data_IF_167444201053
#
_entry.id   IF_167444201053
#
_cell.length_a   1.000
_cell.length_b   1.000
_cell.length_c   1.000
_cell.angle_alpha   90.00
_cell.angle_beta   90.00
_cell.angle_gamma   90.00
#
_symmetry.space_group_name_H-M   'P 1'
#
loop_
_entity.id
_entity.type
_entity.pdbx_description
1 polymer ?
#
# COMPACT_ATOMS: atom_id res chain seq x y z
N UNK A 1 -0.93 -2.06 28.50
CA UNK A 1 -2.31 -1.66 27.04
C UNK A 1 -2.27 -2.58 25.75
N UNK A 2 -0.93 -3.45 26.12
CA UNK A 2 -1.29 -4.32 25.35
C UNK A 2 -1.89 -5.64 25.18
N UNK A 3 -2.45 -5.89 26.02
CA UNK A 3 -3.49 -6.77 26.34
C UNK A 3 -5.24 -6.17 26.54
N UNK A 4 -5.40 -4.80 26.16
CA UNK A 4 -6.23 -4.32 26.59
C UNK A 4 -6.90 -4.28 24.81
N UNK A 5 -5.91 -3.81 24.24
CA UNK A 5 -5.86 -3.35 22.65
C UNK A 5 -6.04 -5.09 22.28
N UNK A 6 -5.50 -6.34 22.42
CA UNK A 6 -5.51 -7.65 22.02
C UNK A 6 -7.38 -8.18 22.41
N UNK A 7 -7.99 -7.92 23.34
CA UNK A 7 -8.98 -8.05 23.59
C UNK A 7 -9.87 -7.79 23.34
N UNK A 8 -9.99 -6.05 23.38
CA UNK A 8 -11.23 -4.93 22.82
C UNK A 8 -10.94 -5.00 21.00
N UNK A 9 -9.61 -4.85 20.23
CA UNK A 9 -9.44 -4.81 18.76
C UNK A 9 -8.53 -5.40 18.59
N UNK A 10 -8.46 -7.19 18.73
CA UNK A 10 -8.00 -7.79 18.37
C UNK A 10 -6.63 -7.43 17.68
N UNK A 11 -5.92 -6.29 18.28
CA UNK A 11 -5.10 -5.97 17.61
C UNK A 11 -3.12 -6.03 18.61
N UNK A 12 -2.43 -7.01 17.78
CA UNK A 12 -1.43 -7.60 18.97
C UNK A 12 -0.07 -6.69 18.51
N UNK A 13 0.25 -6.07 19.63
CA UNK A 13 1.32 -4.67 19.68
C UNK A 13 2.36 -5.16 19.50
N UNK A 14 3.29 -4.91 18.75
CA UNK A 14 4.33 -5.89 18.18
C UNK A 14 5.26 -5.27 19.33
N UNK A 15 6.14 -6.43 19.55
CA UNK A 15 7.57 -6.35 20.74
C UNK A 15 8.97 -5.95 19.68
N UNK A 16 9.61 -6.07 20.76
CA UNK A 16 10.96 -5.55 19.84
C UNK A 16 11.46 -6.47 19.00
N UNK A 17 11.25 -7.90 18.98
CA UNK A 17 11.51 -8.98 17.96
C UNK A 17 10.78 -8.85 16.57
N UNK A 18 9.41 -8.96 16.90
CA UNK A 18 8.71 -8.62 16.05
C UNK A 18 8.83 -7.19 15.04
N UNK A 19 9.15 -6.24 15.61
CA UNK A 19 9.40 -4.92 14.81
C UNK A 19 10.83 -5.34 14.31
N UNK A 20 11.70 -5.60 15.02
CA UNK A 20 13.12 -5.84 14.01
C UNK A 20 12.85 -7.46 13.11
N UNK A 21 11.95 -8.15 12.72
CA UNK A 21 11.50 -9.09 11.53
C UNK A 21 10.92 -8.42 10.89
N UNK A 22 9.70 -8.14 10.96
CA UNK A 22 9.21 -6.84 9.85
C UNK A 22 9.81 -5.61 9.59
N UNK A 23 10.84 -5.44 10.12
CA UNK A 23 12.12 -4.01 9.55
C UNK A 23 12.52 -5.25 8.59
N UNK A 24 12.91 -6.04 8.95
CA UNK A 24 14.17 -6.56 7.94
C UNK A 24 13.18 -7.41 6.86
N UNK A 25 12.32 -7.54 6.61
CA UNK A 25 11.12 -7.93 5.98
C UNK A 25 11.29 -6.82 4.73
N UNK A 26 10.59 -5.80 5.32
CA UNK A 26 10.38 -4.27 4.95
C UNK A 26 12.02 -3.86 3.89
N UNK A 27 12.80 -4.16 4.78
CA UNK A 27 14.55 -3.92 3.85
C UNK A 27 14.19 -4.72 2.55
N UNK A 28 13.59 -5.90 2.30
CA UNK A 28 13.63 -6.91 1.27
C UNK A 28 12.68 -6.28 0.01
N UNK A 29 11.88 -5.93 0.83
CA UNK A 29 10.41 -5.03 0.05
C UNK A 29 11.24 -4.23 -0.78
N UNK A 30 11.76 -3.07 -0.41
CA UNK A 30 12.06 -1.87 -0.87
C UNK A 30 13.51 -2.60 -1.80
N UNK A 31 14.26 -3.11 -1.92
CA UNK A 31 15.21 -3.51 -2.79
C UNK A 31 14.84 -4.13 -3.62
N UNK A 32 13.56 -4.90 -3.61
CA UNK A 32 12.52 -5.42 -4.56
C UNK A 32 11.74 -3.99 -5.46
N UNK A 33 11.45 -3.27 -5.09
CA UNK A 33 10.69 -2.07 -5.29
C UNK A 33 11.76 -1.35 -6.48
N UNK A 34 12.77 -0.81 -5.64
CA UNK A 34 14.15 -0.64 -6.72
C UNK A 34 14.39 -1.37 -7.64
N UNK A 35 14.35 -2.57 -8.06
CA UNK A 35 14.92 -3.61 -8.84
C UNK A 35 13.86 -3.51 -9.67
N UNK A 36 12.36 -3.22 -9.02
CA UNK A 36 11.29 -2.67 -10.16
C UNK A 36 11.27 -1.37 -10.98
N UNK A 37 11.90 -0.82 -10.03
CA UNK A 37 12.03 0.65 -10.75
C UNK A 37 12.88 0.59 -12.39
N UNK A 38 13.95 -0.39 -12.23
CA UNK A 38 14.72 -0.27 -12.99
C UNK A 38 14.34 -0.92 -14.30
N UNK A 39 13.12 -1.56 -14.44
CA UNK A 39 13.02 -2.67 -15.90
C UNK A 39 11.26 -1.60 -15.81
N UNK A 40 11.07 -0.96 -15.39
CA UNK A 40 10.07 0.43 -15.90
C UNK A 40 9.92 0.89 -16.88
N UNK A 41 9.51 1.03 -17.79
CA UNK A 41 9.70 1.28 -19.62
C UNK A 41 8.94 1.11 -20.26
N UNK A 42 8.19 1.93 -21.08
CA UNK A 42 7.74 1.57 -22.32
C UNK A 42 7.99 0.21 -22.99
N UNK A 43 7.33 -1.01 -23.49
CA UNK A 43 7.21 -2.14 -23.58
C UNK A 43 7.39 -3.23 -22.81
N UNK A 44 7.21 -3.03 -21.35
CA UNK A 44 8.04 -3.86 -20.57
C UNK A 44 6.87 -4.78 -20.03
N UNK A 45 6.50 -5.79 -20.47
CA UNK A 45 5.19 -6.59 -20.08
C UNK A 45 5.26 -7.22 -18.21
N UNK A 46 4.04 -6.94 -17.94
CA UNK A 46 3.46 -6.68 -16.46
C UNK A 46 3.94 -8.34 -16.25
N UNK A 47 4.02 -9.18 -16.73
CA UNK A 47 4.54 -10.55 -15.95
C UNK A 47 5.91 -10.65 -15.98
N UNK A 48 6.45 -9.69 -16.69
CA UNK A 48 8.17 -9.71 -16.49
C UNK A 48 8.43 -8.91 -15.09
N UNK A 49 7.53 -7.81 -14.15
CA UNK A 49 7.50 -7.61 -13.61
C UNK A 49 7.20 -8.70 -12.45
N UNK A 50 6.36 -9.78 -12.28
CA UNK A 50 5.86 -10.62 -11.19
C UNK A 50 6.95 -11.87 -11.30
N UNK A 51 7.84 -11.79 -12.73
CA UNK A 51 8.85 -12.71 -12.15
C UNK A 51 9.90 -12.37 -11.92
N UNK A 52 10.75 -10.93 -11.51
CA UNK A 52 11.63 -10.43 -11.09
C UNK A 52 11.23 -10.33 -9.46
N UNK A 53 9.90 -10.14 -9.18
CA UNK A 53 9.38 -10.22 -7.74
C UNK A 53 10.09 -11.68 -7.31
N UNK A 54 9.18 -12.39 -7.78
CA UNK A 54 9.16 -13.92 -7.42
C UNK A 54 10.57 -14.25 -7.21
N UNK A 55 11.53 -14.56 -7.92
CA UNK A 55 12.23 -14.95 -8.24
C UNK A 55 13.47 -14.38 -7.08
N UNK A 56 13.30 -12.81 -7.28
CA UNK A 56 14.19 -12.03 -6.50
C UNK A 56 13.95 -12.33 -4.84
N UNK A 57 12.39 -12.45 -4.63
CA UNK A 57 12.11 -13.15 -3.41
C UNK A 57 12.74 -14.22 -2.45
N UNK A 58 12.37 -15.75 -3.13
CA UNK A 58 12.78 -16.45 -3.52
C UNK A 58 14.28 -17.02 -3.18
N UNK A 59 15.27 -16.44 -3.97
CA UNK A 59 16.66 -15.84 -3.79
C UNK A 59 17.10 -15.53 -2.46
N UNK A 60 16.56 -14.99 -1.82
CA UNK A 60 16.12 -14.27 -0.48
C UNK A 60 16.09 -14.86 0.57
N UNK A 61 15.32 -16.15 0.31
CA UNK A 61 14.97 -17.18 1.24
C UNK A 61 13.76 -17.01 1.67
N UNK A 62 12.84 -15.66 1.28
CA UNK A 62 11.69 -15.03 1.35
C UNK A 62 10.32 -15.59 0.53
N UNK A 63 9.43 -15.44 0.95
CA UNK A 63 8.13 -15.78 0.07
C UNK A 63 7.41 -14.73 -0.11
N UNK A 64 6.67 -14.69 -1.42
CA UNK A 64 5.82 -13.78 -1.41
C UNK A 64 4.32 -13.90 -1.14
N UNK A 65 4.06 -12.76 -0.61
CA UNK A 65 2.83 -12.71 0.36
C UNK A 65 1.67 -13.30 -0.30
N UNK A 66 1.17 -12.30 -1.46
CA UNK A 66 0.19 -12.26 -2.28
C UNK A 66 -0.09 -14.16 -2.81
N UNK A 67 1.11 -14.83 -3.54
CA UNK A 67 0.76 -16.02 -4.13
C UNK A 67 -0.06 -16.96 -3.57
N UNK A 68 -0.82 -17.09 -4.12
CA UNK A 68 -2.07 -18.53 -3.54
C UNK A 68 -2.82 -17.82 -2.32
N UNK A 69 -2.57 -16.72 -1.55
CA UNK A 69 -3.39 -15.79 -0.81
C UNK A 69 -5.35 -15.51 -1.38
N UNK A 70 -5.57 -16.55 -0.34
CA UNK A 70 -7.43 -16.48 -1.23
C UNK A 70 -7.13 -16.76 -2.39
N UNK A 71 -6.57 -17.30 -2.82
CA UNK A 71 -6.37 -17.75 -4.72
C UNK A 71 -6.17 -16.72 -5.32
N UNK A 72 -5.39 -15.57 -4.71
CA UNK A 72 -4.52 -14.55 -5.34
C UNK A 72 -3.49 -15.56 -6.61
N UNK A 73 -3.29 -15.02 -8.33
CA UNK A 73 -2.59 -16.09 -8.64
C UNK A 73 -1.25 -15.45 -9.31
N UNK A 74 -0.56 -14.65 -8.70
CA UNK A 74 0.75 -13.86 -8.61
C UNK A 74 1.24 -13.34 -7.55
N UNK A 75 3.08 -13.19 -7.67
CA UNK A 75 3.74 -12.98 -6.65
C UNK A 75 3.52 -11.46 -5.68
N UNK A 76 3.12 -10.47 -6.81
CA UNK A 76 2.53 -9.73 -6.93
C UNK A 76 1.74 -8.74 -7.31
N UNK A 77 0.61 -7.61 -7.21
CA UNK A 77 -0.02 -7.05 -7.42
C UNK A 77 0.43 -5.87 -8.65
N UNK A 78 0.06 -5.34 -9.94
CA UNK A 78 0.35 -5.07 -10.77
C UNK A 78 -0.78 -4.03 -11.67
N UNK A 79 -1.25 -2.85 -11.22
CA UNK A 79 -2.19 -2.24 -11.06
C UNK A 79 -1.69 -0.63 -12.89
N UNK A 80 -2.29 -0.94 -13.46
CA UNK A 80 -1.92 0.09 -14.33
C UNK A 80 -3.21 0.85 -15.10
N UNK A 81 -2.78 2.22 -14.75
CA UNK A 81 -4.21 3.74 -15.30
C UNK A 81 -5.24 3.16 -14.17
N UNK A 82 -6.17 2.71 -14.65
CA UNK A 82 -7.35 3.29 -14.17
C UNK A 82 -7.72 1.65 -13.11
N UNK A 83 -6.70 1.01 -13.11
CA UNK A 83 -6.51 -0.53 -12.13
C UNK A 83 -6.26 0.49 -11.16
N UNK A 84 -7.71 0.40 -9.25
CA UNK A 84 -7.17 1.15 -8.82
C UNK A 84 -6.24 0.07 -7.62
N UNK A 85 -6.46 -1.45 -7.38
CA UNK A 85 -5.59 -2.26 -6.40
C UNK A 85 -5.75 -3.78 -7.64
N UNK A 86 -4.83 -4.86 -6.49
CA UNK A 86 -5.00 -6.12 -6.90
C UNK A 86 -4.70 -6.42 -8.53
N UNK A 87 -4.50 -5.56 -9.43
CA UNK A 87 -4.55 -5.97 -10.77
C UNK A 87 -3.33 -7.48 -11.12
N UNK A 88 -3.53 -8.30 -11.83
CA UNK A 88 -3.23 -9.35 -11.71
C UNK A 88 -2.08 -9.22 -13.10
N UNK A 89 -0.69 -8.94 -12.92
CA UNK A 89 -0.03 -9.19 -13.92
C UNK A 89 -0.38 -10.31 -15.21
N UNK A 90 0.72 -9.88 -16.11
CA UNK A 90 -0.02 -10.96 -17.53
C UNK A 90 0.81 -10.29 -18.76
N UNK A 91 -0.20 -10.21 -19.92
CA UNK A 91 0.26 -10.08 -21.22
C UNK A 91 0.63 -8.73 -21.26
N UNK A 92 -0.09 -7.84 -20.75
CA UNK A 92 0.01 -6.40 -21.10
C UNK A 92 1.20 -5.93 -20.64
N UNK A 93 1.80 -4.94 -22.15
CA UNK A 93 2.82 -4.08 -22.27
C UNK A 93 2.50 -2.75 -21.76
N UNK A 94 3.59 -2.16 -21.15
CA UNK A 94 3.15 -0.91 -20.44
C UNK A 94 3.68 -0.20 -21.76
N UNK A 95 2.74 1.44 -21.82
CA UNK A 95 3.25 2.02 -23.03
C UNK A 95 3.94 3.69 -22.26
N UNK A 96 4.41 4.23 -23.08
CA UNK A 96 4.69 5.29 -22.80
C UNK A 96 3.69 6.48 -22.41
N UNK A 97 3.56 6.93 -21.43
CA UNK A 97 2.45 7.98 -20.22
C UNK A 97 1.94 7.15 -19.30
N UNK A 98 1.63 5.67 -19.23
CA UNK A 98 1.01 5.06 -18.51
C UNK A 98 1.77 5.51 -16.88
N UNK A 99 0.97 4.79 -15.74
CA UNK A 99 1.18 5.28 -14.18
C UNK A 99 1.19 3.30 -14.22
N UNK A 100 2.18 3.03 -13.60
CA UNK A 100 1.63 1.34 -13.10
C UNK A 100 1.78 1.51 -11.53
N UNK A 101 1.59 0.92 -10.24
CA UNK A 101 1.42 0.62 -9.18
C UNK A 101 1.70 -0.64 -9.16
N UNK A 102 3.20 -0.93 -8.32
CA UNK A 102 3.53 -2.46 -7.96
C UNK A 102 3.39 -2.46 -6.13
N UNK A 103 2.54 -3.50 -6.02
CA UNK A 103 2.54 -4.16 -4.61
C UNK A 103 3.60 -4.84 -4.11
N UNK A 104 4.06 -5.11 -3.29
CA UNK A 104 4.83 -5.97 -2.97
C UNK A 104 4.95 -6.29 -1.35
N UNK A 105 4.28 -7.29 -0.69
CA UNK A 105 4.12 -8.39 0.28
C UNK A 105 4.96 -9.55 0.52
N UNK A 106 5.86 -8.99 1.49
CA UNK A 106 7.33 -10.18 1.49
C UNK A 106 7.06 -11.14 2.68
N UNK A 107 7.24 -12.25 3.33
CA UNK A 107 7.22 -12.82 4.21
C UNK A 107 8.78 -13.26 4.19
N UNK A 108 9.61 -12.72 5.36
CA UNK A 108 10.88 -13.50 5.64
C UNK A 108 11.08 -14.01 7.12
N UNK A 109 11.21 -14.80 7.27
CA UNK A 109 10.90 -15.64 8.72
C UNK A 109 9.89 -15.48 9.58
N UNK A 110 8.33 -15.61 9.40
CA UNK A 110 7.09 -15.46 9.80
C UNK A 110 6.79 -14.13 9.55
N UNK A 111 7.75 -12.78 9.19
CA UNK A 111 7.34 -11.75 9.61
C UNK A 111 6.85 -11.05 8.02
N UNK A 112 5.41 -10.60 8.40
CA UNK A 112 5.31 -9.90 6.85
C UNK A 112 5.49 -8.16 6.92
N UNK A 113 6.16 -7.73 5.83
CA UNK A 113 5.72 -6.16 5.57
C UNK A 113 5.68 -5.95 3.74
N UNK A 114 4.75 -4.68 4.04
CA UNK A 114 4.20 -4.67 2.83
C UNK A 114 4.49 -3.00 2.66
N UNK A 115 4.54 -2.70 0.83
CA UNK A 115 4.51 -1.76 0.58
C UNK A 115 4.37 -1.35 -0.76
N UNK A 116 4.19 -0.45 -1.41
CA UNK A 116 3.63 -0.11 -3.06
C UNK A 116 4.19 1.31 -3.44
N UNK A 117 4.62 1.19 -4.83
CA UNK A 117 4.71 2.68 -5.27
C UNK A 117 4.58 2.46 -6.27
N UNK A 118 3.92 4.06 -7.03
CA UNK A 118 3.15 3.93 -8.43
C UNK A 118 4.43 4.77 -9.22
N UNK A 119 5.12 4.04 -10.47
CA UNK A 119 5.64 4.83 -11.01
C UNK A 119 5.27 5.30 -12.28
N UNK A 120 6.37 5.88 -12.97
CA UNK A 120 5.67 6.89 -14.71
C UNK A 120 5.97 5.99 -15.10
N UNK A 121 5.90 5.54 -16.65
CA UNK A 121 6.39 5.02 -17.08
C UNK A 121 6.66 5.46 -18.55
N UNK A 122 7.71 5.86 -18.46
CA UNK A 122 8.33 6.87 -20.27
C UNK A 122 7.74 8.14 -20.00
N UNK A 123 7.29 9.43 -20.40
CA UNK A 123 6.76 10.45 -19.74
C UNK A 123 5.34 11.09 -19.96
N UNK A 124 5.00 11.29 -18.58
CA UNK A 124 3.51 11.37 -17.78
C UNK A 124 2.86 12.54 -18.86
N UNK A 125 1.60 12.35 -18.71
CA UNK A 125 0.43 13.36 -19.38
C UNK A 125 0.13 14.13 -17.96
N UNK A 126 -0.47 15.43 -18.12
CA UNK A 126 -0.79 16.23 -16.71
C UNK A 126 -1.61 15.34 -15.90
N UNK A 127 -2.45 14.60 -16.53
CA UNK A 127 -3.21 13.81 -15.26
C UNK A 127 -3.11 12.67 -14.35
N UNK A 128 -1.78 11.77 -15.15
CA UNK A 128 -0.81 11.34 -14.52
C UNK A 128 0.13 11.66 -13.75
N UNK A 129 0.94 12.85 -13.89
CA UNK A 129 1.14 13.70 -12.93
C UNK A 129 0.78 13.97 -11.70
N UNK A 130 -0.57 14.65 -11.99
CA UNK A 130 -1.28 15.20 -11.06
C UNK A 130 -1.76 14.23 -10.19
N UNK A 131 -2.30 13.06 -10.45
CA UNK A 131 -2.64 11.86 -9.74
C UNK A 131 -2.01 11.20 -8.73
N UNK A 132 -0.58 11.07 -9.26
CA UNK A 132 0.76 10.50 -9.12
C UNK A 132 0.89 11.31 -7.66
N UNK A 133 1.71 12.74 -7.91
CA UNK A 133 1.34 14.09 -6.90
C UNK A 133 0.34 14.14 -5.77
N UNK A 134 -0.42 13.65 -6.00
CA UNK A 134 -1.48 14.09 -5.17
C UNK A 134 -1.45 12.65 -4.08
N UNK A 135 -1.63 11.66 -4.68
CA UNK A 135 -1.75 10.15 -4.15
C UNK A 135 -0.36 9.94 -2.88
N UNK A 136 1.01 10.58 -3.26
CA UNK A 136 1.99 10.92 -2.83
C UNK A 136 2.11 11.74 -1.71
N UNK A 137 1.23 12.94 -1.95
CA UNK A 137 1.08 13.94 -0.69
C UNK A 137 -0.06 13.49 0.35
N UNK A 138 -0.94 12.66 -0.21
CA UNK A 138 -1.73 12.19 0.19
C UNK A 138 -1.58 10.84 1.80
N UNK A 139 -0.52 10.28 1.28
CA UNK A 139 0.65 9.17 1.75
C UNK A 139 1.16 10.14 2.91
N UNK A 140 1.78 10.67 2.56
CA UNK A 140 2.93 11.61 3.76
C UNK A 140 1.42 12.35 4.45
N UNK A 141 1.06 12.70 4.70
CA UNK A 141 -0.37 13.59 5.42
C UNK A 141 -0.84 12.82 6.14
N UNK A 142 -1.19 11.70 5.93
CA UNK A 142 -1.54 10.59 7.01
C UNK A 142 -0.63 10.06 7.69
N UNK A 143 1.07 10.02 7.32
CA UNK A 143 1.84 9.37 7.69
C UNK A 143 2.34 10.94 9.07
N UNK A 144 2.03 11.77 8.22
CA UNK A 144 2.21 12.85 9.86
C UNK A 144 1.40 12.40 10.91
N UNK A 145 -0.28 12.05 10.87
CA UNK A 145 -0.70 11.79 11.64
C UNK A 145 -0.74 10.98 12.58
N UNK A 146 0.47 9.95 12.19
CA UNK A 146 0.67 8.59 12.87
C UNK A 146 1.60 8.80 14.56
N UNK A 147 0.62 9.86 15.30
CA UNK A 147 1.03 10.35 16.35
C UNK A 147 0.54 9.28 18.22
N UNK A 148 1.35 9.01 18.82
CA UNK A 148 0.62 8.62 20.20
C UNK A 148 -0.56 9.08 20.70
N UNK A 149 -1.64 8.71 20.76
CA UNK A 149 -2.69 9.40 21.16
C UNK A 149 -3.33 9.99 20.07
N UNK A 150 -3.30 10.32 18.68
CA UNK A 150 -4.34 10.58 17.71
C UNK A 150 -4.83 9.58 17.47
N UNK A 151 -5.99 9.48 16.86
CA UNK A 151 -6.64 8.38 16.48
C UNK A 151 -6.92 7.87 14.65
N UNK A 152 -7.24 6.71 14.38
CA UNK A 152 -7.48 6.53 12.78
C UNK A 152 -8.07 6.77 12.22
N UNK A 153 -9.11 7.74 12.92
CA UNK A 153 -9.65 8.78 11.75
C UNK A 153 -8.89 10.18 11.62
N UNK A 154 -8.01 10.30 12.49
CA UNK A 154 -7.15 11.59 11.79
C UNK A 154 -6.43 11.45 10.75
N UNK A 155 -6.12 9.85 10.64
CA UNK A 155 -5.36 9.71 9.26
C UNK A 155 -6.07 9.69 8.38
N UNK A 156 -7.21 9.33 8.17
CA UNK A 156 -8.40 9.14 7.31
C UNK A 156 -9.25 10.89 6.94
N UNK A 157 -8.88 11.18 7.92
CA UNK A 157 -9.43 12.98 7.66
C UNK A 157 -8.27 13.70 6.86
N UNK A 158 -7.29 13.77 7.12
CA UNK A 158 -5.93 14.26 6.42
C UNK A 158 -5.83 13.95 4.98
N UNK A 159 -5.79 12.61 5.08
CA UNK A 159 -5.67 12.22 3.62
C UNK A 159 -7.16 12.56 2.76
N UNK A 160 -8.09 12.66 3.30
CA UNK A 160 -9.70 12.65 2.19
C UNK A 160 -9.56 14.61 2.23
N UNK A 161 -9.06 15.14 3.60
CA UNK A 161 -9.19 16.50 2.86
C UNK A 161 -8.73 17.09 2.28
N UNK A 162 -7.24 16.55 1.68
CA UNK A 162 -6.29 16.75 0.81
C UNK A 162 -6.57 16.21 -0.29
N UNK A 163 -6.76 14.97 -0.22
CA UNK A 163 -7.21 14.36 -1.82
C UNK A 163 -8.69 15.40 -2.89
N UNK A 164 -9.62 15.44 -1.69
CA UNK A 164 -10.81 16.35 -2.05
C UNK A 164 -10.83 17.73 -2.52
N UNK A 165 -9.63 18.46 -1.97
CA UNK A 165 -9.38 19.40 -2.27
C UNK A 165 -8.61 19.46 -3.45
N UNK A 166 -7.60 19.26 -4.00
CA UNK A 166 -7.35 18.78 -5.21
C UNK A 166 -8.25 18.26 -6.06
N UNK A 167 -9.59 18.09 -5.87
CA UNK A 167 -10.33 17.76 -6.47
C UNK A 167 -10.38 15.90 -7.45
N UNK A 168 -10.02 15.09 -6.34
CA UNK A 168 -9.69 13.86 -6.64
C UNK A 168 -10.53 13.30 -5.64
N UNK A 169 -10.39 12.12 -5.31
CA UNK A 169 -12.01 11.13 -4.12
C UNK A 169 -11.35 9.70 -3.63
N UNK A 170 -11.50 9.82 -2.76
CA UNK A 170 -10.97 8.36 -1.93
C UNK A 170 -11.72 7.54 -2.01
N UNK A 171 -11.26 6.23 -2.29
CA UNK A 171 -11.86 4.76 -2.35
C UNK A 171 -12.09 4.22 -0.90
N UNK A 172 -13.58 3.81 -1.10
CA UNK A 172 -13.68 3.22 -0.10
C UNK A 172 -13.55 1.95 0.99
N UNK A 173 -13.73 1.04 -0.46
CA UNK A 173 -14.31 0.11 -0.17
C UNK A 173 -12.52 -1.00 -0.29
N UNK A 174 -11.56 -0.40 -0.33
CA UNK A 174 -9.99 -0.73 0.11
C UNK A 174 -9.67 -0.02 1.51
N UNK A 175 -9.19 -0.63 2.41
CA UNK A 175 -8.29 0.07 3.55
C UNK A 175 -6.72 -0.04 3.99
N UNK A 176 -6.13 0.54 4.63
CA UNK A 176 -5.01 -0.17 4.82
C UNK A 176 -5.14 -1.37 6.13
N UNK A 177 -4.47 -1.55 6.94
CA UNK A 177 -4.68 -2.88 7.24
C UNK A 177 -3.47 -2.83 8.74
N UNK A 178 -3.82 -3.58 9.65
CA UNK A 178 -2.62 -4.17 10.83
C UNK A 178 -1.48 -5.43 9.80
N UNK A 179 -0.31 -5.15 10.00
CA UNK A 179 0.41 -6.11 9.15
C UNK A 179 1.71 -6.78 10.39
N UNK A 180 2.76 -7.16 9.83
CA UNK A 180 3.66 -7.92 10.62
C UNK A 180 3.94 -9.55 11.09
N UNK A 181 2.72 -10.04 11.55
CA UNK A 181 2.53 -11.58 12.48
C UNK A 181 1.28 -12.21 11.58
N UNK A 182 0.64 -11.77 10.63
CA UNK A 182 -0.24 -12.06 9.61
C UNK A 182 -0.10 -11.22 8.36
N UNK A 183 -0.10 -11.19 6.86
CA UNK A 183 -0.73 -10.22 6.13
C UNK A 183 -1.80 -9.52 6.32
N UNK A 184 -3.15 -9.52 6.39
CA UNK A 184 -3.73 -8.40 7.02
C UNK A 184 -4.18 -9.05 8.35
N UNK A 185 -3.88 -8.30 8.90
CA UNK A 185 -4.33 -7.94 10.74
C UNK A 185 -5.16 -7.00 11.25
N UNK A 186 -6.28 -6.71 12.07
CA UNK A 186 -6.46 -5.49 12.84
C UNK A 186 -4.85 -4.62 12.88
N UNK A 187 -5.61 -3.37 13.07
CA UNK A 187 -6.85 -2.43 12.81
C UNK A 187 -6.61 -2.19 11.18
N UNK A 188 -8.15 -2.35 10.91
CA UNK A 188 -8.49 -1.65 9.69
C UNK A 188 -8.18 0.11 9.51
N UNK A 189 -7.59 0.52 8.58
CA UNK A 189 -6.73 1.67 8.55
C UNK A 189 -7.70 2.45 6.92
N UNK A 190 -8.92 3.54 7.71
CA UNK A 190 -9.69 3.97 6.46
C UNK A 190 -8.76 5.16 6.02
N UNK A 191 -8.83 5.52 4.58
CA UNK A 191 -8.08 6.88 4.68
C UNK A 191 -9.09 8.09 3.68
N UNK A 192 -10.40 7.78 4.84
CA UNK A 192 -11.90 8.21 4.87
C UNK A 192 -12.18 8.64 6.58
N UNK A 193 -12.46 9.62 7.03
CA UNK A 193 -12.89 9.52 8.00
C UNK A 193 -13.27 11.03 8.77
N UNK A 194 -13.08 11.02 10.34
CA UNK A 194 -13.05 12.28 11.31
C UNK A 194 -12.72 12.53 12.12
N UNK A 195 -11.78 13.65 12.52
CA UNK A 195 -10.80 14.38 13.40
C UNK A 195 -11.33 13.43 15.16
N UNK A 196 -10.66 12.54 15.37
CA UNK A 196 -10.49 12.80 16.70
C UNK A 196 -11.68 10.96 16.89
N UNK A 197 -12.14 10.50 15.32
CA UNK A 197 -13.24 9.06 15.71
C UNK A 197 -12.09 8.11 15.87
N UNK A 198 -12.71 7.03 16.03
CA UNK A 198 -11.75 5.28 15.56
C UNK A 198 -11.09 5.01 16.79
N UNK A 199 -10.25 4.29 16.38
CA UNK A 199 -9.05 3.43 17.91
C UNK A 199 -7.91 4.41 17.79
N UNK A 200 -7.20 4.54 19.13
CA UNK A 200 -6.39 5.79 19.47
C UNK A 200 -5.21 5.25 19.32
N UNK A 201 -4.20 5.49 18.64
CA UNK A 201 -3.08 4.83 17.83
C UNK A 201 -2.15 5.17 19.55
N UNK A 202 -1.22 3.55 19.79
CA UNK A 202 -0.34 3.05 20.78
C UNK A 202 0.86 2.88 20.57
N UNK A 203 1.81 2.72 21.01
CA UNK A 203 3.26 2.42 20.65
C UNK A 203 3.14 0.83 20.80
N UNK A 204 3.89 0.73 19.42
CA UNK A 204 3.59 -1.13 19.63
C UNK A 204 3.16 -1.33 18.30
N UNK A 205 1.99 -0.56 17.85
CA UNK A 205 1.02 -0.71 16.50
C UNK A 205 1.82 -0.86 15.56
N UNK A 206 1.49 -1.59 14.54
CA UNK A 206 2.41 -1.61 13.26
C UNK A 206 0.94 -2.06 12.05
N UNK A 207 0.92 -1.37 11.38
CA UNK A 207 -0.38 -1.05 10.07
C UNK A 207 0.00 -0.39 8.95
N UNK A 208 -0.13 -0.89 7.57
CA UNK A 208 -0.31 -0.21 6.92
C UNK A 208 -1.42 1.09 6.58
N UNK A 209 -0.22 2.38 6.09
CA UNK A 209 -1.06 2.95 5.39
C UNK A 209 -1.18 3.42 3.69
N UNK A 210 -2.15 3.34 2.93
CA UNK A 210 -2.31 3.27 1.39
C UNK A 210 -2.81 3.65 0.95
N UNK A 211 -3.31 5.02 0.68
CA UNK A 211 -4.70 5.47 -0.37
C UNK A 211 -4.30 5.30 -1.54
N UNK A 212 -5.59 4.86 -2.10
CA UNK A 212 -6.19 4.69 -3.44
C UNK A 212 -7.12 5.91 -3.68
N UNK A 213 -6.24 7.02 -4.23
CA UNK A 213 -6.67 8.38 -4.70
C UNK A 213 -7.13 8.08 -6.39
N UNK A 214 -8.58 8.16 -6.50
CA UNK A 214 -8.93 8.18 -7.95
C UNK A 214 -8.87 10.15 -8.38
N UNK A 215 -8.40 10.07 -9.94
CA UNK A 215 -8.64 11.26 -10.64
C UNK A 215 -10.37 11.84 -11.08
N UNK A 216 -10.76 10.97 -10.82
CA UNK A 216 -12.94 10.82 -11.45
C UNK A 216 -13.28 10.36 -9.65
N UNK A 217 -13.99 10.03 -10.34
CA UNK A 217 -15.04 9.17 -8.91
C UNK A 217 -14.46 8.00 -8.07
N UNK A 218 -14.75 8.65 -7.15
CA UNK A 218 -14.82 7.21 -5.68
C UNK A 218 -15.26 5.64 -6.19
N UNK A 219 -15.94 5.72 -6.96
CA UNK A 219 -17.03 4.37 -7.11
C UNK A 219 -16.01 3.37 -8.18
N UNK A 220 -15.67 2.08 -7.68
CA UNK A 220 -14.97 0.72 -8.40
C UNK A 220 -16.17 -0.11 -8.52
N UNK A 221 -15.43 -0.67 -9.74
CA UNK A 221 -15.97 -2.16 -9.91
C UNK A 221 -15.11 -3.09 -9.70
N UNK A 222 -15.02 -4.71 -9.68
CA UNK A 222 -14.10 -5.72 -9.97
C UNK A 222 -14.48 -6.45 -10.94
N UNK A 223 -13.61 -6.84 -11.81
CA UNK A 223 -13.30 -7.18 -12.79
C UNK A 223 -13.55 -9.04 -12.55
N UNK A 224 -14.30 -9.69 -14.03
CA UNK A 224 -14.49 -11.17 -14.08
C UNK A 224 -13.45 -11.81 -12.97
N UNK A 225 -12.02 -11.30 -13.36
CA UNK A 225 -11.00 -12.29 -12.61
C UNK A 225 -11.18 -12.06 -11.35
N UNK A 226 -12.23 -11.40 -10.33
CA UNK A 226 -12.70 -11.71 -8.95
C UNK A 226 -11.71 -10.36 -8.43
N UNK A 227 -10.36 -10.21 -9.07
CA UNK A 227 -9.55 -9.23 -7.86
C UNK A 227 -9.25 -8.27 -8.26
N UNK A 228 -8.95 -7.79 -9.86
CA UNK A 228 -8.89 -6.52 -10.54
C UNK A 228 -9.78 -5.25 -10.16
N UNK A 229 -9.62 -4.04 -9.07
CA UNK A 229 -10.17 -3.43 -9.07
C UNK A 229 -10.17 -2.20 -9.77
N UNK A 230 -10.79 -1.66 -10.70
CA UNK A 230 -10.64 -0.69 -11.72
C UNK A 230 -11.40 0.69 -11.10
N UNK A 231 -11.77 1.55 -11.48
CA UNK A 231 -12.70 2.87 -11.02
C UNK A 231 -13.75 2.49 -12.03
N UNK A 232 -14.92 3.39 -11.76
CA UNK A 232 -16.12 2.75 -12.63
C UNK A 232 -16.36 3.66 -13.81
N UNK A 233 -15.80 5.01 -13.64
CA UNK A 233 -15.83 6.10 -14.58
C UNK A 233 -14.43 6.19 -15.11
N UNK A 234 -13.33 4.59 -15.75
CA UNK A 234 -11.89 4.38 -16.18
C UNK A 234 -10.90 5.94 -16.13
N UNK A 235 -11.00 6.84 -14.94
CA UNK A 235 -10.34 7.89 -14.55
C UNK A 235 -8.94 7.00 -13.94
N UNK A 236 -7.82 7.58 -14.14
CA UNK A 236 -6.41 7.01 -13.35
C UNK A 236 -6.59 6.77 -11.85
N UNK A 237 -6.19 5.92 -11.44
CA UNK A 237 -5.95 6.06 -10.05
C UNK A 237 -4.29 5.69 -9.86
N UNK A 238 -4.09 6.25 -8.64
CA UNK A 238 -2.64 6.30 -7.86
C UNK A 238 -2.70 5.77 -6.93
N UNK A 239 -1.73 4.86 -6.05
CA UNK A 239 -1.28 4.32 -5.00
C UNK A 239 0.34 4.41 -4.37
N UNK A 240 0.06 5.02 -3.32
CA UNK A 240 1.36 4.66 -2.15
C UNK A 240 0.86 4.24 -1.09
N UNK A 241 2.09 3.55 -0.34
CA UNK A 241 1.77 2.79 0.90
C UNK A 241 3.38 2.47 1.48
N UNK A 242 2.95 2.55 2.90
CA UNK A 242 3.60 2.54 4.20
C UNK A 242 3.61 1.63 4.98
N UNK A 243 4.66 0.71 5.51
CA UNK A 243 4.06 -0.09 6.78
C UNK A 243 5.05 0.69 7.71
N UNK A 244 4.11 1.30 8.42
CA UNK A 244 3.98 2.25 9.88
C UNK A 244 4.06 1.49 11.47
N UNK A 245 5.16 2.19 12.25
CA UNK A 245 5.09 1.66 13.63
C UNK A 245 4.64 2.84 14.29
N UNK A 246 4.40 2.71 15.58
CA UNK A 246 3.77 3.58 16.05
C UNK A 246 4.53 3.60 17.15
N UNK A 247 5.73 4.62 17.32
CA UNK A 247 6.23 4.79 19.03
C UNK A 247 6.25 5.11 19.79
N UNK A 248 6.64 5.44 20.48
CA UNK A 248 6.60 6.31 21.88
C UNK A 248 6.70 8.06 21.68
N UNK A 249 6.97 8.53 20.47
CA UNK A 249 6.98 10.04 20.31
C UNK A 249 6.86 10.03 18.50
N UNK A 250 5.69 9.29 18.22
CA UNK A 250 5.70 9.40 16.55
C UNK A 250 5.59 8.21 16.12
N UNK A 251 6.73 8.46 14.76
CA UNK A 251 6.62 6.75 14.32
C UNK A 251 7.47 6.72 13.57
N UNK A 252 7.94 4.95 13.24
CA UNK A 252 8.80 4.74 12.38
C UNK A 252 8.25 3.97 11.27
N UNK A 253 8.68 4.54 9.59
CA UNK A 253 8.61 3.69 8.46
C UNK A 253 9.05 2.38 8.36
N UNK A 254 8.94 0.93 8.65
CA UNK A 254 9.27 -0.09 8.17
C UNK A 254 9.58 -0.34 6.80
N UNK A 255 8.92 0.56 6.07
CA UNK A 255 9.48 0.70 4.36
C UNK A 255 9.41 1.79 4.33
N UNK A 256 10.57 2.73 4.55
CA UNK A 256 10.49 4.19 4.19
C UNK A 256 11.39 4.27 2.77
N UNK A 257 10.67 5.16 1.61
CA UNK A 257 11.39 5.69 0.72
C UNK A 257 10.68 6.74 0.33
N UNK A 258 11.56 7.75 -0.08
CA UNK A 258 11.18 9.26 -0.54
C UNK A 258 9.58 9.47 -1.10
N UNK A 259 9.22 10.41 -0.82
CA UNK A 259 7.88 10.58 -1.84
C UNK A 259 7.89 12.13 -1.73
#
# INVERSE_FOLDING_TARGET
>A
MGAVYERKYKIRLKDAKGIEGIRTAGKLVLETLNLVEDIIRPGTVTETINTLVHEYTLKNGATPAPLNYRGFPKSVCVSVNEVICHGIPGERQLQDGDIVNVDITTILDGYFADANKTFFVGTPGSDADKIVTVAQECLRRGIEQVIPGNTLGDIGFAIQEYAERQGCSVVREFVGHGVGYEFHEPPQVPHFGRKGEGITLVPGMVFTIEPMINLGEKHLKILDDGWTAVTRDGSLSAQYEQTLLVTHDGYESLTPYDL
#
